data_IF_414743329739
#
_entry.id   IF_414743329739
#
_cell.length_a   1.000
_cell.length_b   1.000
_cell.length_c   1.000
_cell.angle_alpha   90.00
_cell.angle_beta   90.00
_cell.angle_gamma   90.00
#
_symmetry.space_group_name_H-M   'P 1'
#
loop_
_entity.id
_entity.type
_entity.pdbx_description
1 polymer ?
#
# COMPACT_ATOMS: atom_id res chain seq x y z
N UNK A 1 -24.64 -1.60 -19.26
CA UNK A 1 -23.69 -2.47 -18.57
C UNK A 1 -23.66 -1.84 -17.24
N UNK A 2 -23.76 -3.16 -16.27
CA UNK A 2 -23.87 -2.90 -14.62
C UNK A 2 -22.19 -2.43 -14.46
N UNK A 3 -21.83 -1.85 -13.07
CA UNK A 3 -20.40 -1.76 -12.91
C UNK A 3 -20.03 -2.80 -12.74
N UNK A 4 -19.87 -3.48 -11.67
CA UNK A 4 -19.11 -4.66 -11.49
C UNK A 4 -19.04 -5.45 -12.90
N UNK A 5 -19.68 -6.13 -13.85
CA UNK A 5 -19.25 -6.04 -15.87
C UNK A 5 -18.07 -5.32 -16.23
N UNK A 6 -18.35 -3.68 -15.90
CA UNK A 6 -17.39 -3.03 -16.37
C UNK A 6 -16.24 -3.10 -15.58
N UNK A 7 -15.81 -3.07 -14.63
CA UNK A 7 -14.77 -3.40 -13.27
C UNK A 7 -14.24 -4.92 -14.09
N UNK A 8 -15.11 -6.22 -14.48
CA UNK A 8 -14.83 -6.69 -14.60
C UNK A 8 -14.02 -7.28 -15.98
N UNK A 9 -14.22 -6.49 -17.32
CA UNK A 9 -13.92 -6.21 -18.39
C UNK A 9 -12.95 -5.50 -18.28
N UNK A 10 -12.66 -4.67 -17.86
CA UNK A 10 -11.27 -3.91 -17.29
C UNK A 10 -10.16 -4.07 -16.30
N UNK A 11 -10.30 -5.80 -16.20
CA UNK A 11 -9.27 -6.64 -15.28
C UNK A 11 -8.80 -5.86 -14.23
N UNK A 12 -9.54 -4.53 -13.56
CA UNK A 12 -8.69 -3.68 -12.44
C UNK A 12 -8.17 -4.70 -11.27
N UNK A 13 -7.32 -4.00 -11.25
CA UNK A 13 -6.60 -5.02 -9.42
C UNK A 13 -6.44 -3.98 -8.89
N UNK A 14 -6.54 -4.37 -7.63
CA UNK A 14 -6.09 -3.58 -5.77
C UNK A 14 -5.15 -2.77 -6.27
N UNK A 15 -5.05 -1.25 -6.22
CA UNK A 15 -3.53 -1.00 -6.06
C UNK A 15 -3.09 -0.59 -4.82
N UNK A 16 -3.44 -1.19 -3.90
CA UNK A 16 -2.92 -1.20 -2.30
C UNK A 16 -1.65 -1.76 -2.21
N UNK A 17 -1.36 -2.78 -3.39
CA UNK A 17 0.26 -3.47 -3.45
C UNK A 17 -0.44 -5.51 -3.42
N UNK A 18 -1.36 -5.74 -3.14
CA UNK A 18 -1.61 -6.80 -3.24
C UNK A 18 -2.50 -7.69 -4.48
N UNK A 19 -2.47 -6.60 -5.44
CA UNK A 19 -2.88 -6.54 -6.75
C UNK A 19 -3.97 -7.93 -6.95
N UNK A 20 -4.50 -7.93 -5.86
CA UNK A 20 -6.16 -9.02 -5.68
C UNK A 20 -7.54 -8.36 -7.23
N UNK A 21 -7.79 -9.02 -7.87
CA UNK A 21 -9.22 -8.97 -8.34
C UNK A 21 -10.24 -7.88 -7.77
N UNK A 22 -10.15 -6.64 -8.30
CA UNK A 22 -11.17 -6.17 -7.79
C UNK A 22 -13.00 -6.13 -7.79
N UNK A 23 -12.55 -7.24 -8.78
CA UNK A 23 -14.35 -7.64 -9.57
C UNK A 23 -14.83 -8.98 -8.30
N UNK A 24 -13.98 -9.56 -8.36
CA UNK A 24 -13.57 -10.93 -7.00
C UNK A 24 -13.78 -10.36 -5.93
N UNK A 25 -13.61 -9.45 -5.01
CA UNK A 25 -13.59 -9.02 -3.85
C UNK A 25 -14.85 -8.34 -4.03
N UNK A 26 -15.36 -7.49 -5.00
CA UNK A 26 -16.58 -6.89 -4.72
C UNK A 26 -17.61 -7.63 -5.13
N UNK A 27 -17.89 -8.93 -6.16
CA UNK A 27 -18.25 -10.48 -5.55
C UNK A 27 -18.44 -10.94 -5.04
N UNK A 28 -17.87 -10.88 -3.92
CA UNK A 28 -17.87 -11.57 -2.47
C UNK A 28 -18.37 -10.63 -1.70
N UNK A 29 -18.80 -9.49 -1.44
CA UNK A 29 -18.95 -8.66 -0.79
C UNK A 29 -20.68 -8.80 -0.91
N UNK A 30 -20.75 -8.53 -2.29
CA UNK A 30 -22.19 -8.80 -3.24
C UNK A 30 -22.72 -9.90 -2.50
N UNK A 31 -22.36 -11.06 -2.41
CA UNK A 31 -22.77 -12.37 -2.12
C UNK A 31 -22.89 -12.50 -0.93
N UNK A 32 -22.39 -11.91 0.27
CA UNK A 32 -22.43 -12.20 1.92
C UNK A 32 -23.60 -12.03 1.90
N UNK A 33 -23.96 -12.71 3.50
CA UNK A 33 -25.84 -12.90 3.53
C UNK A 33 -25.87 -12.28 4.47
N UNK A 34 -25.16 -11.50 4.88
CA UNK A 34 -25.54 -10.00 5.33
C UNK A 34 -25.85 -8.94 5.37
N UNK A 35 -27.22 -8.05 5.50
CA UNK A 35 -27.66 -7.28 4.62
C UNK A 35 -26.79 -6.06 5.29
N UNK A 36 -26.43 -5.40 5.75
CA UNK A 36 -25.39 -4.51 6.55
C UNK A 36 -23.93 -4.65 5.45
N UNK A 37 -24.06 -4.14 5.30
CA UNK A 37 -22.82 -3.88 4.52
C UNK A 37 -21.41 -2.58 4.41
N UNK A 38 -20.84 -2.48 4.70
CA UNK A 38 -19.73 -1.05 4.30
C UNK A 38 -18.44 -0.99 3.60
N UNK A 39 -18.23 0.11 3.38
CA UNK A 39 -17.00 0.61 2.07
C UNK A 39 -16.10 1.49 2.84
N UNK A 40 -14.70 1.15 2.67
CA UNK A 40 -13.58 1.69 2.86
C UNK A 40 -12.88 2.15 2.20
N UNK A 41 -12.32 3.21 2.21
CA UNK A 41 -11.00 3.44 1.30
C UNK A 41 -9.90 3.70 1.70
N UNK A 42 -9.50 2.92 1.57
CA UNK A 42 -7.91 2.81 3.15
C UNK A 42 -6.78 3.72 2.15
N UNK A 43 -7.01 5.23 2.57
CA UNK A 43 -5.70 6.38 2.40
C UNK A 43 -5.15 6.62 3.31
N UNK A 44 -4.53 5.12 4.49
CA UNK A 44 -3.54 5.29 5.58
C UNK A 44 -2.13 5.37 5.08
N UNK A 45 -1.51 5.41 3.92
CA UNK A 45 -0.18 5.25 2.21
C UNK A 45 0.54 5.55 3.65
N UNK A 46 0.91 4.38 4.13
CA UNK A 46 2.53 4.51 4.94
C UNK A 46 3.46 4.14 4.87
N UNK A 47 3.75 3.81 3.71
CA UNK A 47 5.17 3.41 2.67
C UNK A 47 6.38 4.67 3.01
N UNK A 48 7.34 4.51 3.16
CA UNK A 48 7.88 5.70 2.97
C UNK A 48 8.51 6.12 1.91
N UNK A 49 8.56 7.30 1.70
CA UNK A 49 8.49 8.25 0.53
C UNK A 49 7.47 7.83 -0.75
N UNK A 50 6.60 7.26 -0.22
CA UNK A 50 5.44 7.11 -0.94
C UNK A 50 4.33 7.86 -1.04
N UNK A 51 3.72 8.31 -2.03
CA UNK A 51 2.62 10.03 -2.24
C UNK A 51 1.82 9.91 -3.44
N UNK A 52 1.08 8.56 -3.89
CA UNK A 52 0.26 8.47 -5.07
C UNK A 52 -0.88 8.34 -4.56
N UNK A 53 -1.33 8.27 -3.04
CA UNK A 53 -2.82 8.70 -2.67
C UNK A 53 -3.18 9.73 -2.72
N UNK A 54 -1.68 10.88 -1.49
CA UNK A 54 -1.76 12.28 -1.17
C UNK A 54 -2.03 12.86 -2.23
N UNK A 55 -1.25 12.35 -3.60
CA UNK A 55 -1.28 13.03 -4.58
C UNK A 55 -3.25 13.06 -5.17
N UNK A 56 -3.41 11.88 -5.47
CA UNK A 56 -4.75 11.39 -5.92
C UNK A 56 -5.87 12.10 -5.09
N UNK A 57 -5.69 12.25 -3.60
CA UNK A 57 -7.02 12.98 -3.28
C UNK A 57 -6.54 14.66 -3.08
N UNK A 58 -5.59 14.99 -3.43
CA UNK A 58 -5.30 16.30 -3.75
C UNK A 58 -5.69 16.81 -5.04
N UNK A 59 -5.12 15.97 -5.75
CA UNK A 59 -5.74 16.27 -7.79
C UNK A 59 -7.28 15.86 -8.36
N UNK A 60 -7.60 14.99 -7.51
CA UNK A 60 -8.52 14.25 -8.09
C UNK A 60 -9.66 13.69 -7.29
N UNK A 61 -9.76 14.39 -6.18
CA UNK A 61 -10.57 14.14 -4.86
C UNK A 61 -12.11 13.55 -5.33
N UNK A 62 -12.45 14.55 -6.09
CA UNK A 62 -13.68 13.98 -6.72
C UNK A 62 -14.13 12.67 -7.42
N UNK A 63 -12.85 12.21 -7.84
CA UNK A 63 -13.00 10.78 -8.88
C UNK A 63 -13.27 9.94 -7.49
N UNK A 64 -12.39 9.95 -6.50
CA UNK A 64 -12.16 9.35 -5.25
C UNK A 64 -13.43 9.16 -4.64
N UNK A 65 -14.09 10.31 -4.11
CA UNK A 65 -15.78 10.38 -3.62
C UNK A 65 -16.20 9.25 -4.79
N UNK A 66 -16.55 9.74 -6.12
CA UNK A 66 -17.73 9.08 -6.89
C UNK A 66 -17.61 7.71 -7.00
N UNK A 67 -16.49 7.15 -7.23
CA UNK A 67 -15.96 6.03 -7.17
C UNK A 67 -16.28 5.44 -5.94
N UNK A 68 -16.46 5.78 -4.76
CA UNK A 68 -16.80 5.61 -3.46
C UNK A 68 -18.29 4.86 -3.21
N UNK A 69 -19.02 6.41 -3.88
CA UNK A 69 -20.35 6.39 -3.99
C UNK A 69 -20.92 5.29 -4.74
N UNK A 70 -20.53 5.21 -5.47
CA UNK A 70 -20.59 4.09 -6.72
C UNK A 70 -20.56 2.85 -5.97
N UNK A 71 -19.82 2.44 -5.20
CA UNK A 71 -19.56 1.34 -4.59
C UNK A 71 -20.90 0.80 -3.77
N UNK A 72 -20.86 2.63 -2.74
CA UNK A 72 -21.95 2.54 -1.57
C UNK A 72 -23.09 1.92 -2.42
N UNK A 73 -24.03 2.28 -3.33
CA UNK A 73 -24.98 2.54 -3.88
C UNK A 73 -25.07 1.20 -4.58
N UNK A 74 -24.00 0.31 -5.43
CA UNK A 74 -24.00 -0.52 -5.74
C UNK A 74 -23.73 -1.81 -4.86
N UNK A 75 -23.72 -1.97 -3.56
CA UNK A 75 -23.71 -3.05 -2.82
C UNK A 75 -24.89 -2.83 -1.66
N UNK A 76 -25.59 -1.70 -2.10
CA UNK A 76 -26.33 -1.23 -0.45
C UNK A 76 -25.60 -1.37 1.03
N UNK A 77 -24.39 -0.67 0.56
CA UNK A 77 -24.13 -0.03 1.89
C UNK A 77 -24.40 0.69 2.45
N UNK A 78 -24.33 0.59 4.13
CA UNK A 78 -25.37 1.28 5.16
C UNK A 78 -24.09 2.86 4.72
N UNK A 79 -22.88 2.82 4.94
CA UNK A 79 -21.95 3.66 4.83
C UNK A 79 -20.60 3.28 4.36
N UNK A 80 -19.78 4.52 3.71
CA UNK A 80 -18.51 4.61 2.96
C UNK A 80 -17.55 4.98 4.23
N UNK A 81 -16.64 4.79 4.91
CA UNK A 81 -15.41 5.65 5.11
C UNK A 81 -14.33 5.83 4.45
N UNK A 82 -13.68 7.11 4.20
CA UNK A 82 -12.91 7.20 4.30
C UNK A 82 -11.41 7.56 5.09
N UNK A 83 -10.18 6.21 5.21
CA UNK A 83 -9.87 6.06 6.75
C UNK A 83 -8.37 7.10 5.67
N UNK A 84 -7.73 7.85 6.68
CA UNK A 84 -6.71 9.04 6.54
C UNK A 84 -6.08 8.81 7.57
N UNK A 85 -4.38 8.46 6.74
CA UNK A 85 -3.31 9.42 7.82
C UNK A 85 -3.39 10.86 7.76
N UNK A 86 -2.93 10.90 9.39
CA UNK A 86 -3.01 12.15 10.08
C UNK A 86 -2.68 13.12 9.18
N UNK A 87 -1.84 12.96 8.36
CA UNK A 87 -1.37 14.54 7.26
C UNK A 87 -2.38 14.53 6.46
N UNK A 88 -2.61 13.82 5.86
CA UNK A 88 -4.03 13.63 4.79
C UNK A 88 -5.43 14.47 5.76
N UNK A 89 -5.45 13.72 6.72
CA UNK A 89 -6.33 14.30 7.49
C UNK A 89 -6.75 16.07 7.70
N UNK A 90 -5.42 15.97 8.01
CA UNK A 90 -5.50 17.49 8.37
C UNK A 90 -5.05 18.36 7.64
N UNK A 91 -4.85 17.90 6.17
CA UNK A 91 -4.83 18.88 5.19
C UNK A 91 -6.09 18.56 4.36
N UNK A 92 -6.97 17.64 4.32
CA UNK A 92 -7.70 17.49 3.18
C UNK A 92 -8.77 17.43 3.73
N UNK A 93 -8.98 17.46 5.07
CA UNK A 93 -10.59 17.18 5.62
C UNK A 93 -11.74 18.14 5.24
N UNK A 94 -11.81 19.20 5.29
CA UNK A 94 -12.50 20.59 4.49
C UNK A 94 -13.22 20.14 3.79
N UNK A 95 -12.03 20.10 2.32
CA UNK A 95 -12.27 19.79 1.33
C UNK A 95 -13.21 18.94 0.99
N UNK A 96 -12.31 17.49 1.25
CA UNK A 96 -13.19 15.78 1.27
C UNK A 96 -14.60 16.54 1.79
N UNK A 97 -14.70 17.03 3.01
CA UNK A 97 -16.05 17.31 3.79
C UNK A 97 -17.17 18.44 2.55
N UNK A 98 -16.97 18.97 2.20
CA UNK A 98 -17.50 20.22 1.50
C UNK A 98 -17.80 18.81 0.17
N UNK A 99 -16.81 18.53 -0.50
CA UNK A 99 -17.28 17.46 -1.47
C UNK A 99 -18.36 16.26 -1.25
N UNK A 100 -18.06 15.51 -0.11
CA UNK A 100 -18.49 14.76 0.35
C UNK A 100 -20.07 15.12 0.34
N UNK A 101 -20.61 16.40 0.89
CA UNK A 101 -22.13 16.62 1.24
C UNK A 101 -22.97 15.71 1.92
N UNK A 102 -23.97 15.76 1.22
CA UNK A 102 -24.85 14.89 1.94
C UNK A 102 -24.60 13.28 1.16
N UNK A 103 -23.94 12.75 0.91
CA UNK A 103 -23.38 11.21 0.58
C UNK A 103 -23.40 10.70 1.98
N UNK A 104 -23.50 9.68 2.25
CA UNK A 104 -23.18 8.49 3.30
C UNK A 104 -22.04 8.20 3.50
N UNK A 105 -20.74 9.25 3.68
CA UNK A 105 -19.22 8.98 3.26
C UNK A 105 -18.80 9.28 4.84
N UNK A 106 -18.14 8.99 5.30
CA UNK A 106 -17.73 9.80 6.91
C UNK A 106 -15.60 9.87 6.40
N UNK A 107 -15.06 10.69 7.14
CA UNK A 107 -14.17 10.85 7.25
C UNK A 107 -13.41 10.34 8.25
N UNK A 108 -12.49 9.24 8.22
CA UNK A 108 -11.68 8.67 9.96
C UNK A 108 -10.63 9.57 10.09
N UNK A 109 -10.27 10.10 10.73
CA UNK A 109 -8.60 10.10 11.40
C UNK A 109 -7.86 8.71 11.80
N UNK A 110 -7.00 8.08 11.01
CA UNK A 110 -6.04 6.84 11.33
C UNK A 110 -5.40 7.42 12.83
N UNK A 111 -5.72 6.34 13.39
CA UNK A 111 -4.96 6.77 15.28
C UNK A 111 -3.48 5.65 15.37
N UNK A 112 -3.18 4.99 14.43
CA UNK A 112 -2.26 4.05 14.56
C UNK A 112 -1.46 3.94 13.71
N UNK A 113 0.01 3.24 13.39
CA UNK A 113 0.94 3.47 12.94
C UNK A 113 1.09 2.69 11.37
N UNK A 114 2.04 2.45 10.82
CA UNK A 114 2.21 1.69 9.17
C UNK A 114 0.82 0.94 9.40
N UNK A 115 1.11 -0.26 10.58
CA UNK A 115 0.54 -1.84 10.36
C UNK A 115 -1.02 -1.37 10.10
N UNK A 116 -1.65 -0.13 10.45
CA UNK A 116 -3.03 0.45 10.16
C UNK A 116 -3.25 0.63 8.83
N UNK A 117 -2.03 0.39 7.69
CA UNK A 117 -2.63 0.29 6.43
C UNK A 117 -3.22 -1.34 5.96
N UNK A 118 -2.68 -2.18 7.14
CA UNK A 118 -3.57 -3.39 6.44
C UNK A 118 -4.75 -3.55 6.86
N UNK A 119 -4.99 -4.60 5.78
CA UNK A 119 -6.81 -4.51 5.82
C UNK A 119 -7.44 -4.89 7.39
N UNK A 120 -7.21 -5.47 7.71
CA UNK A 120 -8.08 -5.98 8.98
C UNK A 120 -7.46 -5.19 10.26
N UNK A 121 -6.40 -4.55 10.48
CA UNK A 121 -5.88 -3.72 11.46
C UNK A 121 -6.63 -2.51 11.19
N UNK A 122 -6.52 -1.57 9.80
CA UNK A 122 -7.30 -0.98 10.06
C UNK A 122 -8.69 -1.18 10.16
N UNK A 123 -9.49 -1.91 10.36
CA UNK A 123 -10.64 -2.22 10.96
C UNK A 123 -10.78 -2.16 12.35
N UNK A 124 -9.81 -2.89 13.17
CA UNK A 124 -9.50 -2.48 14.65
C UNK A 124 -9.42 -1.34 14.82
N UNK A 125 -8.84 -0.69 13.95
CA UNK A 125 -8.90 0.82 14.67
C UNK A 125 -10.09 1.84 14.32
N UNK A 126 -10.83 1.33 13.28
CA UNK A 126 -12.29 2.03 13.50
C UNK A 126 -13.01 1.61 14.40
N UNK A 127 -13.15 -0.20 14.84
CA UNK A 127 -13.77 -0.61 15.79
C UNK A 127 -12.88 0.39 17.37
N UNK A 128 -12.04 0.62 17.36
CA UNK A 128 -11.17 0.93 18.70
C UNK A 128 -10.78 0.39 19.34
N UNK A 129 -10.46 -0.73 18.97
CA UNK A 129 -9.69 -1.86 19.23
C UNK A 129 -8.44 -1.96 19.30
N UNK A 130 -7.57 -2.82 19.70
CA UNK A 130 -6.31 -3.23 19.99
C UNK A 130 -5.77 -3.23 17.69
N UNK A 131 -4.77 -2.62 17.60
CA UNK A 131 -4.19 -2.57 16.08
C UNK A 131 -3.24 -3.48 15.77
N UNK A 132 -4.23 -4.54 15.86
CA UNK A 132 -3.45 -5.45 15.39
C UNK A 132 -4.09 -6.76 14.25
N UNK A 133 -3.86 -7.19 13.54
CA UNK A 133 -4.27 -7.85 12.27
C UNK A 133 -5.58 -9.32 12.78
N UNK A 134 -6.47 -9.55 12.27
CA UNK A 134 -7.05 -10.24 12.62
C UNK A 134 -6.42 -11.50 11.72
N UNK A 135 -7.48 -13.05 12.37
CA UNK A 135 -7.24 -13.98 11.74
C UNK A 135 -8.05 -13.90 10.57
N UNK A 136 -7.50 -15.38 9.45
CA UNK A 136 -8.62 -15.13 8.18
C UNK A 136 -8.41 -16.91 7.97
N UNK A 137 -9.31 -17.36 7.60
CA UNK A 137 -10.85 -17.04 7.90
C UNK A 137 -11.42 -16.47 8.99
N UNK A 138 -12.62 -15.85 9.16
CA UNK A 138 -13.24 -15.23 7.94
C UNK A 138 -12.15 -13.69 7.54
N UNK A 139 -12.51 -13.86 5.95
CA UNK A 139 -12.19 -12.35 4.94
C UNK A 139 -12.95 -11.07 5.25
N UNK A 140 -12.56 -10.23 5.33
CA UNK A 140 -13.35 -9.08 5.31
C UNK A 140 -14.46 -8.79 4.66
N UNK A 141 -14.16 -9.18 3.40
CA UNK A 141 -16.24 -9.33 2.35
C UNK A 141 -16.69 -10.37 2.83
N UNK A 142 -16.72 -10.51 4.42
CA UNK A 142 -17.49 -12.10 4.90
C UNK A 142 -18.04 -11.08 6.34
N UNK A 143 -16.61 -11.01 6.98
CA UNK A 143 -17.16 -10.35 8.56
C UNK A 143 -15.67 -9.44 8.28
N UNK A 144 -16.25 -8.15 8.36
CA UNK A 144 -15.33 -7.01 8.60
C UNK A 144 -15.76 -5.95 9.14
N UNK A 145 -16.16 -4.45 9.08
CA UNK A 145 -16.09 -3.88 10.19
C UNK A 145 -17.58 -4.19 10.94
N UNK A 146 -17.38 -4.01 12.31
CA UNK A 146 -18.78 -4.79 13.09
C UNK A 146 -19.22 -5.82 12.51
N UNK A 147 -18.23 -6.70 12.44
CA UNK A 147 -18.14 -8.41 11.87
C UNK A 147 -19.67 -8.10 10.29
N UNK A 148 -19.73 -7.14 9.71
CA UNK A 148 -20.46 -7.01 8.41
C UNK A 148 -19.34 -7.44 7.26
N UNK A 149 -20.36 -7.45 6.18
CA UNK A 149 -19.53 -7.60 4.95
C UNK A 149 -18.73 -6.43 4.38
N UNK A 150 -17.31 -6.10 4.54
CA UNK A 150 -16.79 -4.57 4.33
C UNK A 150 -16.13 -5.29 3.39
N UNK A 151 -16.32 -3.94 2.02
CA UNK A 151 -14.98 -3.59 1.10
C UNK A 151 -14.41 -2.84 1.48
N UNK A 152 -13.23 -3.03 1.43
CA UNK A 152 -12.08 -2.43 1.49
C UNK A 152 -11.23 -2.25 0.55
N UNK A 153 -10.91 -1.12 -0.17
CA UNK A 153 -10.25 -0.54 -1.48
C UNK A 153 -9.49 0.67 -1.08
N UNK A 154 -8.01 0.45 -1.99
CA UNK A 154 -7.31 1.38 -2.08
C UNK A 154 -7.68 3.02 -2.81
N UNK A 155 -7.56 4.20 -1.95
CA UNK A 155 -7.74 5.27 -2.94
C UNK A 155 -7.77 5.57 -4.35
N UNK A 156 -6.40 4.49 -5.23
CA UNK A 156 -6.58 4.97 -6.58
C UNK A 156 -6.97 3.59 -7.21
N UNK A 157 -7.89 2.48 -6.59
CA UNK A 157 -8.38 1.85 -6.77
C UNK A 157 -9.94 2.27 -7.22
N UNK A 158 -10.35 3.30 -5.86
CA UNK A 158 -11.77 3.94 -6.35
C UNK A 158 -11.54 5.25 -7.25
N UNK A 159 -10.20 5.85 -7.25
CA UNK A 159 -10.33 6.35 -8.62
C UNK A 159 -10.48 5.93 -10.12
N UNK A 160 -10.24 4.35 -10.10
CA UNK A 160 -10.38 4.10 -11.04
C UNK A 160 -11.46 3.44 -11.73
N UNK A 161 -12.03 2.77 -10.32
CA UNK A 161 -14.04 2.54 -10.14
C UNK A 161 -14.38 4.07 -10.77
N UNK A 162 -14.45 5.27 -10.42
CA UNK A 162 -14.70 6.51 -10.81
C UNK A 162 -14.51 6.47 -12.56
N UNK A 163 -13.52 6.14 -12.86
CA UNK A 163 -12.96 6.39 -14.37
C UNK A 163 -13.80 5.16 -15.46
N UNK A 164 -13.37 4.11 -14.89
CA UNK A 164 -14.17 3.10 -15.60
C UNK A 164 -15.82 2.91 -15.60
N UNK A 165 -16.63 3.86 -14.33
CA UNK A 165 -17.88 4.29 -14.53
C UNK A 165 -18.09 4.91 -16.34
N UNK A 166 -17.20 5.84 -15.93
CA UNK A 166 -17.55 7.27 -17.14
C UNK A 166 -16.98 6.64 -18.30
N UNK A 167 -16.16 5.11 -18.79
CA UNK A 167 -15.51 4.12 -20.01
C UNK A 167 -14.18 5.33 -20.41
N UNK A 168 -13.84 5.68 -19.43
CA UNK A 168 -12.79 6.61 -19.23
C UNK A 168 -11.25 6.14 -18.39
N UNK A 169 -10.97 4.51 -18.18
CA UNK A 169 -9.97 4.33 -17.70
C UNK A 169 -9.26 3.70 -18.82
N UNK A 170 -7.63 4.40 -18.69
CA UNK A 170 -6.75 3.64 -20.02
C UNK A 170 -5.40 3.19 -19.25
N UNK A 171 -6.25 1.78 -18.73
CA UNK A 171 -5.03 1.00 -17.55
C UNK A 171 -3.89 1.81 -17.78
N UNK A 172 -4.00 2.36 -17.20
CA UNK A 172 -2.94 3.58 -16.22
C UNK A 172 -2.62 3.00 -14.89
N UNK A 173 -1.54 3.35 -14.19
CA UNK A 173 -1.15 3.52 -12.66
C UNK A 173 -0.61 4.32 -12.32
N UNK A 174 -0.53 5.42 -11.36
CA UNK A 174 0.01 5.92 -10.64
C UNK A 174 1.17 5.69 -9.67
N UNK A 175 2.71 5.80 -9.82
CA UNK A 175 3.89 5.84 -9.77
C UNK A 175 4.47 7.48 -9.16
N UNK A 176 4.81 6.97 -7.84
CA UNK A 176 5.81 7.79 -7.16
C UNK A 176 7.05 7.67 -7.34
N UNK A 177 7.76 8.64 -7.52
CA UNK A 177 9.12 8.25 -7.70
C UNK A 177 9.66 10.05 -6.58
N UNK A 178 10.47 9.13 -6.15
CA UNK A 178 11.38 9.71 -5.00
C UNK A 178 12.77 9.38 -4.99
N UNK A 179 13.84 9.72 -3.92
CA UNK A 179 14.79 9.66 -3.70
C UNK A 179 16.01 10.63 -4.75
N UNK A 180 17.16 10.32 -4.96
CA UNK A 180 18.17 11.63 -5.86
C UNK A 180 17.67 11.08 -7.11
N UNK A 181 16.80 12.16 -7.43
CA UNK A 181 16.30 12.41 -8.50
C UNK A 181 15.66 14.20 -8.61
N UNK A 182 15.78 14.50 -10.24
CA UNK A 182 15.05 15.85 -10.18
C UNK A 182 14.06 15.85 -10.59
N UNK A 183 13.15 15.10 -11.37
CA UNK A 183 11.46 15.54 -10.74
C UNK A 183 10.80 14.36 -10.06
N UNK A 184 10.69 14.46 -9.10
CA UNK A 184 10.39 13.74 -8.19
C UNK A 184 8.92 14.13 -8.26
N UNK A 185 8.15 12.69 -7.75
CA UNK A 185 6.85 13.49 -8.00
C UNK A 185 5.33 12.22 -7.86
N UNK A 186 4.85 12.73 -8.46
CA UNK A 186 3.58 11.25 -8.72
C UNK A 186 3.12 11.34 -10.19
N UNK A 187 3.42 10.19 -11.04
CA UNK A 187 3.37 10.03 -12.33
C UNK A 187 2.13 8.96 -13.00
N UNK A 188 1.50 9.28 -13.34
CA UNK A 188 0.00 8.28 -14.29
C UNK A 188 0.83 8.00 -15.43
N UNK A 189 1.24 6.75 -15.43
CA UNK A 189 1.54 6.08 -16.43
C UNK A 189 0.99 4.79 -16.98
N UNK A 190 1.50 4.54 -18.39
CA UNK A 190 0.73 2.83 -18.59
C UNK A 190 1.01 1.59 -18.04
N UNK A 191 0.53 0.73 -17.60
CA UNK A 191 0.19 -0.64 -17.11
C UNK A 191 1.52 -0.98 -18.04
N UNK A 192 2.60 -1.82 -17.64
CA UNK A 192 3.41 -2.69 -18.29
C UNK A 192 5.15 -2.08 -19.06
N UNK A 193 5.06 -0.65 -18.33
CA UNK A 193 5.98 -0.42 -18.63
C UNK A 193 7.12 -0.61 -17.42
N UNK A 194 8.85 -1.18 -18.46
CA UNK A 194 9.62 -1.34 -17.68
C UNK A 194 9.96 -0.50 -16.76
N UNK A 195 10.95 -0.73 -15.43
CA UNK A 195 11.65 0.71 -14.61
C UNK A 195 12.03 1.46 -15.53
N UNK A 196 12.84 0.92 -16.43
CA UNK A 196 13.77 1.79 -17.32
C UNK A 196 13.11 2.28 -18.16
N UNK A 197 11.81 2.15 -18.44
CA UNK A 197 11.02 3.17 -19.86
C UNK A 197 10.88 3.98 -18.56
N UNK A 198 10.24 3.52 -17.45
CA UNK A 198 9.52 4.64 -16.33
C UNK A 198 10.10 5.58 -16.43
N UNK A 199 11.71 5.37 -16.06
CA UNK A 199 12.86 6.39 -15.61
C UNK A 199 13.03 7.28 -16.71
N UNK A 200 13.27 6.18 -18.13
CA UNK A 200 13.09 7.76 -19.05
C UNK A 200 12.02 8.77 -19.60
N UNK A 201 11.27 8.23 -19.75
CA UNK A 201 9.77 8.61 -20.05
C UNK A 201 9.33 9.70 -19.24
N UNK A 202 9.53 9.69 -17.69
CA UNK A 202 9.47 10.71 -16.65
C UNK A 202 10.55 11.63 -16.78
N UNK A 203 11.86 11.93 -16.87
CA UNK A 203 13.13 12.62 -17.14
C UNK A 203 13.91 12.01 -15.74
N UNK A 204 13.57 11.02 -15.27
CA UNK A 204 14.27 10.62 -14.04
C UNK A 204 15.18 9.35 -13.77
N UNK A 205 15.85 8.82 -15.14
CA UNK A 205 16.92 8.49 -15.69
C UNK A 205 18.47 8.76 -15.24
N UNK A 206 19.04 8.65 -14.10
CA UNK A 206 20.23 8.88 -13.26
C UNK A 206 21.57 9.19 -14.38
N UNK A 207 22.38 9.94 -14.12
CA UNK A 207 23.62 9.91 -14.68
C UNK A 207 24.89 9.67 -14.11
N UNK A 208 24.46 9.16 -12.43
CA UNK A 208 25.43 8.69 -12.09
C UNK A 208 25.10 6.82 -11.46
N UNK A 209 26.13 6.45 -11.16
CA UNK A 209 25.95 5.05 -10.53
C UNK A 209 24.76 4.87 -9.50
N UNK A 210 24.34 4.24 -9.46
CA UNK A 210 22.60 4.05 -8.99
C UNK A 210 22.05 2.90 -8.54
N UNK A 211 20.90 2.76 -7.59
CA UNK A 211 20.07 1.23 -7.48
C UNK A 211 18.45 1.43 -6.96
N UNK A 212 18.03 1.02 -7.19
CA UNK A 212 16.27 2.03 -6.63
C UNK A 212 16.02 0.79 -5.83
N UNK A 213 14.72 1.17 -5.42
CA UNK A 213 13.76 0.39 -4.13
C UNK A 213 12.39 0.58 -4.85
N UNK A 214 11.66 -0.16 -5.06
CA UNK A 214 10.47 -0.74 -6.11
C UNK A 214 9.50 -1.14 -4.99
N UNK A 215 7.93 -0.34 -5.17
CA UNK A 215 6.91 -1.02 -4.44
C UNK A 215 6.85 -0.70 -3.11
N UNK A 216 7.55 0.45 -2.05
CA UNK A 216 7.87 0.26 -1.04
C UNK A 216 9.06 1.19 -0.82
N UNK A 217 9.15 1.77 0.19
CA UNK A 217 9.76 2.54 0.67
C UNK A 217 10.72 1.41 2.06
N UNK A 218 10.02 0.97 3.03
CA UNK A 218 9.85 0.38 3.79
C UNK A 218 10.07 -1.74 3.45
N UNK A 219 8.94 -1.78 2.46
CA UNK A 219 8.49 -3.46 2.42
C UNK A 219 9.01 -3.28 0.74
N UNK A 220 9.79 -2.57 0.24
CA UNK A 220 10.03 -2.57 -1.48
C UNK A 220 11.65 -3.42 -1.49
N UNK A 221 11.66 -4.02 -2.89
CA UNK A 221 12.91 -4.60 -3.08
C UNK A 221 13.39 -3.60 -3.96
N UNK A 222 15.12 -3.81 -3.23
CA UNK A 222 16.26 -3.27 -3.94
C UNK A 222 16.51 -3.69 -5.35
N UNK A 223 16.75 -2.58 -6.04
CA UNK A 223 16.91 -3.32 -7.99
C UNK A 223 18.32 -3.04 -8.36
N UNK A 224 19.60 -3.54 -8.69
CA UNK A 224 20.48 -2.41 -9.54
C UNK A 224 20.27 -2.52 -10.84
N UNK A 225 21.36 -1.20 -11.66
CA UNK A 225 20.66 -0.90 -12.83
C UNK A 225 20.61 -2.18 -14.27
N UNK A 226 21.10 -3.27 -13.74
CA UNK A 226 20.97 -4.48 -15.10
C UNK A 226 20.15 -4.81 -15.09
N UNK A 227 18.89 -4.92 -13.91
CA UNK A 227 17.81 -5.50 -13.37
C UNK A 227 16.35 -4.64 -13.83
N UNK A 228 16.73 -3.36 -14.50
CA UNK A 228 15.37 -1.96 -14.31
C UNK A 228 14.46 -2.60 -15.77
N UNK A 229 14.83 -3.65 -16.50
CA UNK A 229 14.01 -4.23 -17.53
C UNK A 229 12.70 -5.03 -16.54
N UNK A 230 12.82 -5.08 -15.50
CA UNK A 230 11.78 -5.99 -14.51
C UNK A 230 10.35 -4.74 -14.98
N UNK A 231 9.00 -5.12 -14.80
CA UNK A 231 7.95 -4.57 -14.66
C UNK A 231 7.45 -4.07 -13.52
N UNK A 232 6.92 -2.85 -13.10
CA UNK A 232 6.66 -2.61 -12.43
C UNK A 232 5.27 -3.01 -11.77
N UNK A 233 5.20 -4.05 -10.64
CA UNK A 233 3.91 -4.27 -10.66
C UNK A 233 3.67 -3.96 -8.80
N UNK A 234 2.85 -3.56 -8.20
CA UNK A 234 2.15 -3.47 -6.55
C UNK A 234 1.93 -1.69 -6.43
N UNK A 235 2.36 -1.20 -5.34
CA UNK A 235 2.10 0.46 -4.89
C UNK A 235 2.95 1.12 -5.89
N UNK A 236 3.27 0.86 -6.82
CA UNK A 236 3.51 2.13 -7.68
C UNK A 236 4.37 3.29 -7.01
N UNK A 237 5.99 2.54 -6.60
CA UNK A 237 7.18 3.57 -5.98
C UNK A 237 8.70 3.05 -6.71
N UNK A 238 9.21 4.10 -7.37
CA UNK A 238 10.39 4.04 -7.40
C UNK A 238 11.62 5.48 -6.53
N UNK A 239 12.28 4.65 -5.68
CA UNK A 239 12.73 5.62 -4.95
C UNK A 239 14.64 5.10 -5.58
N UNK A 240 15.00 6.45 -5.91
CA UNK A 240 16.70 6.14 -6.40
C UNK A 240 17.88 6.20 -5.23
N UNK A 241 18.23 5.40 -5.52
CA UNK A 241 19.87 6.09 -4.67
C UNK A 241 20.97 5.89 -5.40
N UNK A 242 21.87 7.40 -5.15
CA UNK A 242 23.23 7.24 -5.43
C UNK A 242 24.10 6.11 -4.78
N UNK A 243 24.84 5.52 -5.01
CA UNK A 243 25.69 4.57 -4.56
C UNK A 243 26.92 5.06 -3.98
N UNK A 244 27.18 6.08 -4.62
CA UNK A 244 28.69 7.09 -4.13
C UNK A 244 28.15 7.82 -2.54
N UNK A 245 27.05 8.19 -2.68
CA UNK A 245 26.16 9.04 -1.45
C UNK A 245 25.40 8.15 -0.68
N UNK A 246 25.62 6.77 -0.48
CA UNK A 246 24.48 5.81 0.17
C UNK A 246 25.27 5.24 0.81
N UNK A 247 24.95 4.87 1.89
CA UNK A 247 25.84 4.09 3.32
C UNK A 247 24.83 2.88 2.73
N UNK A 248 24.96 1.72 2.79
CA UNK A 248 23.52 0.71 2.76
C UNK A 248 23.96 -0.28 4.13
N UNK A 249 24.90 0.12 4.62
CA UNK A 249 24.47 -0.30 6.49
C UNK A 249 23.59 1.06 6.90
N UNK A 250 23.71 1.80 7.12
CA UNK A 250 22.53 2.90 7.54
C UNK A 250 21.37 2.77 6.76
N UNK A 251 21.46 2.62 5.63
CA UNK A 251 20.40 2.33 4.67
C UNK A 251 19.12 1.25 5.57
N UNK A 252 20.08 0.02 5.51
CA UNK A 252 19.52 -1.13 6.13
C UNK A 252 18.76 -1.00 7.49
N UNK A 253 19.81 -0.55 8.32
CA UNK A 253 19.50 -0.17 9.91
C UNK A 253 18.02 0.69 9.84
N UNK A 254 17.89 2.02 9.01
CA UNK A 254 16.49 3.07 9.16
C UNK A 254 15.72 2.00 8.74
N UNK A 255 15.77 0.83 7.89
CA UNK A 255 14.56 0.16 7.32
C UNK A 255 14.47 -1.27 8.82
N UNK A 256 15.06 -1.71 9.77
CA UNK A 256 15.22 -2.58 10.54
C UNK A 256 14.06 -1.59 11.57
N UNK A 257 14.92 -0.08 11.77
CA UNK A 257 14.63 0.51 12.92
C UNK A 257 12.97 0.86 12.46
N UNK A 258 12.42 0.80 11.47
CA UNK A 258 11.08 1.02 10.92
C UNK A 258 10.82 0.23 10.98
N UNK A 259 10.60 -0.92 10.81
CA UNK A 259 9.90 -2.35 10.99
C UNK A 259 10.03 -2.32 12.36
N UNK A 260 10.86 -2.04 13.38
CA UNK A 260 11.26 -2.27 14.57
C UNK A 260 10.05 -1.60 15.90
N UNK A 261 9.94 -0.18 14.99
CA UNK A 261 9.13 0.69 15.91
C UNK A 261 7.80 0.39 15.52
N UNK A 262 7.30 -0.27 14.51
CA UNK A 262 5.82 -0.45 13.63
C UNK A 262 5.55 -2.24 14.04
N UNK A 263 6.36 -2.35 14.54
CA UNK A 263 5.84 -3.69 14.96
C UNK A 263 4.37 -3.58 16.04
N UNK A 264 3.27 -4.99 15.78
CA UNK A 264 2.25 -4.97 16.58
C UNK A 264 2.30 -6.16 17.86
N UNK A 265 3.53 -7.14 17.63
CA UNK A 265 4.00 -7.41 19.53
C UNK A 265 2.93 -9.39 18.76
N UNK A 266 2.04 -9.33 18.11
CA UNK A 266 1.27 -10.18 17.89
C UNK A 266 1.79 -12.03 17.74
N UNK A 267 2.78 -11.70 17.11
CA UNK A 267 3.59 -13.22 16.37
C UNK A 267 5.06 -13.14 16.57
N UNK A 268 5.59 -13.78 17.59
CA UNK A 268 7.03 -14.53 17.90
C UNK A 268 8.06 -13.66 16.76
N UNK A 269 7.87 -14.50 15.60
CA UNK A 269 8.84 -14.32 14.76
C UNK A 269 8.86 -13.39 14.14
N UNK A 270 8.17 -12.32 13.99
CA UNK A 270 7.66 -10.91 13.64
C UNK A 270 8.71 -10.08 14.94
N UNK A 271 8.46 -10.26 16.08
CA UNK A 271 8.25 -9.11 16.92
C UNK A 271 10.04 -9.83 17.66
N UNK A 272 10.35 -10.83 17.71
CA UNK A 272 11.59 -11.21 18.14
C UNK A 272 13.09 -11.19 16.94
N UNK A 273 12.46 -11.68 15.65
CA UNK A 273 13.23 -11.85 14.75
C UNK A 273 13.72 -10.22 14.38
N UNK A 274 12.89 -9.45 14.15
CA UNK A 274 13.40 -8.09 13.66
C UNK A 274 13.77 -7.27 14.73
N UNK A 275 13.74 -7.57 16.45
CA UNK A 275 14.61 -6.85 17.28
C UNK A 275 16.14 -7.98 17.24
N UNK A 276 16.06 -9.38 17.39
CA UNK A 276 17.41 -9.76 16.83
C UNK A 276 18.50 -9.20 15.85
N UNK A 277 17.53 -9.22 14.47
CA UNK A 277 18.46 -8.00 13.49
C UNK A 277 19.04 -6.93 14.17
N UNK A 278 17.80 -5.95 14.30
CA UNK A 278 18.38 -4.44 14.73
C UNK A 278 19.47 -4.65 15.97
N UNK A 279 19.47 -5.60 16.85
CA UNK A 279 20.80 -5.52 17.72
C UNK A 279 21.96 -6.15 17.12
N UNK A 280 22.03 -6.88 15.92
CA UNK A 280 23.25 -7.20 15.32
C UNK A 280 23.43 -6.05 14.59
N UNK A 281 22.38 -5.46 13.76
CA UNK A 281 23.11 -4.18 13.29
C UNK A 281 23.56 -3.06 14.29
N UNK A 282 22.84 -2.41 15.31
CA UNK A 282 23.37 -1.53 16.42
C UNK A 282 24.76 -1.78 16.94
N UNK A 283 25.02 -3.38 17.53
CA UNK A 283 26.61 -3.70 17.63
C UNK A 283 27.20 -3.89 16.66
N UNK A 284 27.25 -3.72 15.49
CA UNK A 284 28.00 -3.79 14.41
C UNK A 284 28.61 -5.89 14.06
N UNK A 285 27.63 -7.15 14.79
CA UNK A 285 27.73 -7.81 14.86
C UNK A 285 27.00 -8.57 14.12
N UNK A 286 27.20 -8.61 12.54
CA UNK A 286 26.55 -9.33 12.01
C UNK A 286 27.01 -10.32 11.56
N UNK A 287 25.86 -11.68 11.85
CA UNK A 287 26.10 -12.90 11.39
C UNK A 287 24.68 -13.22 9.73
N UNK A 288 25.28 -13.07 9.22
CA UNK A 288 24.65 -13.28 7.78
C UNK A 288 23.71 -14.65 7.52
N UNK A 289 24.42 -15.75 8.11
CA UNK A 289 23.66 -17.42 8.21
C UNK A 289 22.33 -17.37 9.26
N UNK A 290 22.74 -16.61 10.26
CA UNK A 290 21.78 -16.47 11.53
C UNK A 290 20.35 -15.23 10.91
N UNK A 291 20.66 -13.92 10.49
CA UNK A 291 20.46 -13.19 9.40
C UNK A 291 19.46 -14.54 8.74
N UNK A 292 19.73 -14.57 7.94
CA UNK A 292 19.12 -15.57 6.31
C UNK A 292 18.12 -16.47 6.96
N UNK A 293 18.38 -17.62 8.00
CA UNK A 293 17.38 -18.27 9.02
C UNK A 293 16.46 -17.38 9.22
N UNK A 294 16.45 -16.14 10.51
CA UNK A 294 15.16 -15.26 10.79
C UNK A 294 14.44 -15.12 9.43
N UNK A 295 15.02 -14.95 8.21
CA UNK A 295 14.46 -13.48 7.56
C UNK A 295 13.68 -15.30 6.48
N UNK A 296 14.17 -16.33 6.86
CA UNK A 296 13.21 -17.25 6.47
C UNK A 296 12.23 -17.62 7.41
N UNK A 297 12.73 -17.75 8.44
CA UNK A 297 11.51 -17.71 9.68
C UNK A 297 10.18 -16.62 9.40
N UNK A 298 10.76 -15.80 9.38
CA UNK A 298 9.72 -14.96 9.75
C UNK A 298 9.30 -14.72 8.03
N UNK A 299 9.51 -14.76 6.74
CA UNK A 299 8.48 -14.91 5.56
C UNK A 299 7.82 -16.18 5.55
N UNK A 300 7.15 -17.36 6.66
CA UNK A 300 7.32 -18.52 6.56
C UNK A 300 6.20 -18.20 7.04
N UNK A 301 6.17 -17.74 8.59
CA UNK A 301 5.74 -17.96 10.08
C UNK A 301 4.90 -16.76 10.39
N UNK A 302 5.80 -15.47 10.04
CA UNK A 302 4.91 -14.37 10.41
C UNK A 302 3.54 -14.41 10.21
N UNK A 303 2.63 -13.28 10.91
CA UNK A 303 0.81 -13.85 11.15
C UNK A 303 0.34 -13.14 9.60
N UNK A 304 0.89 -11.88 9.86
CA UNK A 304 0.92 -11.03 8.03
C UNK A 304 1.91 -10.60 7.53
N UNK A 305 1.78 -9.08 6.35
CA UNK A 305 2.60 -9.28 5.51
C UNK A 305 3.63 -8.26 5.89
N UNK A 306 3.29 -7.61 7.07
CA UNK A 306 4.74 -6.68 8.00
C UNK A 306 5.97 -7.45 8.10
N UNK A 307 5.31 -8.52 9.00
CA UNK A 307 7.08 -9.65 9.35
C UNK A 307 7.09 -10.35 8.03
N UNK A 308 6.30 -10.62 7.00
CA UNK A 308 7.04 -11.52 6.07
C UNK A 308 7.50 -10.90 4.80
N UNK A 309 7.22 -9.80 4.59
CA UNK A 309 7.37 -8.42 3.85
C UNK A 309 9.24 -8.03 4.62
N UNK A 310 9.45 -7.85 5.62
CA UNK A 310 10.89 -7.83 5.88
C UNK A 310 12.27 -8.14 5.48
N UNK A 311 11.90 -9.73 4.87
CA UNK A 311 13.03 -10.12 4.00
C UNK A 311 12.97 -9.59 2.91
N UNK A 312 12.26 -8.90 1.87
CA UNK A 312 12.20 -8.37 0.69
C UNK A 312 13.44 -7.68 0.29
N UNK A 313 13.41 -6.37 1.34
CA UNK A 313 14.33 -5.40 1.25
C UNK A 313 15.96 -5.79 1.93
N UNK A 314 15.82 -6.55 2.96
CA UNK A 314 16.81 -6.99 3.71
C UNK A 314 17.62 -8.03 2.61
N UNK A 315 17.26 -8.67 1.85
CA UNK A 315 17.50 -9.88 1.32
C UNK A 315 18.26 -9.09 0.25
N UNK A 316 17.56 -8.42 -0.66
CA UNK A 316 18.05 -7.28 -2.23
C UNK A 316 19.01 -6.34 -1.75
N UNK A 317 19.32 -5.85 -0.82
CA UNK A 317 20.23 -4.76 0.10
C UNK A 317 21.48 -5.22 0.17
N UNK A 318 21.71 -6.62 0.90
CA UNK A 318 22.47 -7.31 1.15
C UNK A 318 23.23 -8.16 0.04
N UNK A 319 22.63 -7.94 -0.94
CA UNK A 319 23.06 -8.51 -2.58
C UNK A 319 23.53 -7.80 -3.37
N UNK A 320 23.59 -6.53 -3.10
CA UNK A 320 24.03 -5.52 -3.74
C UNK A 320 25.56 -5.11 -3.39
N UNK A 321 26.36 -6.00 -4.67
CA UNK A 321 28.06 -5.85 -4.27
C UNK A 321 28.15 -4.21 -4.17
#
# INVERSE_FOLDING_TARGET
MDILSKINKSNLCGRGGANFSVYLKWLAVKNATNTTKYVICNAAESELLVNKDGYILSKYPEAVVDGMFLAINFLKAKEGIIYLKPEYYKKLSKQLTKLIGNRPISLFKKTGSYLCGEETTLLNDIEGKRKEPRMRPPFPTISGLWDCPTLVNNVETFYYISKIANDNYNSTHFITIAGDTKNKGTFELPLNLSINNILKNTNNFPKFNFFVQINGGASGEFLIQDNLNKKLNGTGSIIIYNTKKTNKLKLLKKIVDYFHQENCDKCVPCREGVYRIHEMLKNKNINQEVIDDLLFTMKNTSFCALGKSVSTPLNSLMNIK
#
